data_IF_523442457362
#
_entry.id   IF_523442457362
#
_cell.length_a   1.000
_cell.length_b   1.000
_cell.length_c   1.000
_cell.angle_alpha   90.00
_cell.angle_beta   90.00
_cell.angle_gamma   90.00
#
_symmetry.space_group_name_H-M   'P 1'
#
loop_
_entity.id
_entity.type
_entity.pdbx_description
1 polymer ?
#
# COMPACT_ATOMS: atom_id res chain seq x y z
N UNK A 1 -13.24 -21.88 -14.16
CA UNK A 1 -12.43 -21.03 -14.62
C UNK A 1 -11.33 -20.77 -13.28
N UNK A 2 -10.04 -21.49 -13.33
CA UNK A 2 -9.61 -21.09 -11.66
C UNK A 2 -8.97 -19.54 -11.65
N UNK A 3 -9.79 -18.75 -10.54
CA UNK A 3 -9.72 -17.47 -10.34
C UNK A 3 -7.74 -17.01 -10.64
N UNK A 4 -7.60 -16.42 -11.72
CA UNK A 4 -6.34 -16.16 -11.44
C UNK A 4 -6.06 -14.72 -10.47
N UNK A 5 -5.03 -14.62 -9.59
CA UNK A 5 -5.01 -13.38 -8.76
C UNK A 5 -4.17 -12.47 -10.12
N UNK A 6 -4.75 -11.11 -10.14
CA UNK A 6 -4.49 -9.81 -11.21
C UNK A 6 -3.67 -9.31 -11.17
N UNK A 7 -2.79 -9.40 -9.36
CA UNK A 7 -2.21 -8.88 -8.74
C UNK A 7 -0.96 -9.51 -8.16
N UNK A 8 -0.09 -9.47 -9.45
CA UNK A 8 1.20 -10.19 -9.22
C UNK A 8 2.62 -8.82 -8.79
N UNK A 9 3.28 -9.53 -8.33
CA UNK A 9 4.81 -8.50 -8.68
C UNK A 9 5.38 -8.81 -10.10
N UNK A 10 5.79 -7.72 -10.53
CA UNK A 10 6.10 -7.47 -12.41
C UNK A 10 7.96 -6.86 -12.18
N UNK A 11 8.15 -7.17 -13.37
CA UNK A 11 9.25 -6.59 -13.65
C UNK A 11 9.13 -4.73 -14.05
N UNK A 12 7.91 -4.56 -14.00
CA UNK A 12 7.80 -2.99 -14.43
C UNK A 12 8.47 -1.82 -13.58
N UNK A 13 9.14 -0.72 -14.41
CA UNK A 13 10.00 0.37 -13.36
C UNK A 13 8.86 1.16 -12.66
N UNK A 14 9.15 1.37 -11.26
CA UNK A 14 7.79 2.15 -10.21
C UNK A 14 8.15 3.81 -10.86
N UNK A 15 9.44 3.88 -11.12
CA UNK A 15 9.82 5.09 -11.48
C UNK A 15 9.43 5.45 -13.03
N UNK A 16 9.53 5.02 -14.23
CA UNK A 16 8.72 5.09 -15.20
C UNK A 16 7.17 5.14 -14.71
N UNK A 17 6.79 4.37 -14.46
CA UNK A 17 4.91 4.23 -13.73
C UNK A 17 4.58 5.76 -13.69
N UNK A 18 5.38 6.07 -12.14
CA UNK A 18 5.61 7.91 -11.39
C UNK A 18 5.44 8.96 -12.54
N UNK A 19 6.60 8.77 -13.47
CA UNK A 19 6.51 9.86 -14.59
C UNK A 19 5.44 9.72 -15.36
N UNK A 20 4.57 8.47 -15.71
CA UNK A 20 3.46 8.46 -16.22
C UNK A 20 2.11 9.27 -15.87
N UNK A 21 2.14 9.62 -14.19
CA UNK A 21 1.06 9.88 -13.92
C UNK A 21 0.96 11.77 -14.42
N UNK A 22 0.37 12.04 -14.69
CA UNK A 22 -0.23 13.10 -15.90
C UNK A 22 -0.57 14.94 -15.06
N UNK A 23 -0.37 14.24 -13.66
CA UNK A 23 -0.45 15.66 -12.77
C UNK A 23 0.46 15.81 -11.74
N UNK A 24 1.67 16.68 -12.23
CA UNK A 24 2.79 17.53 -11.33
C UNK A 24 2.82 17.27 -10.16
N UNK A 25 1.83 17.44 -9.19
CA UNK A 25 1.40 17.42 -7.90
C UNK A 25 0.98 16.39 -7.37
N UNK A 26 0.78 15.40 -7.87
CA UNK A 26 0.39 13.84 -7.83
C UNK A 26 1.96 12.92 -8.34
N UNK A 27 2.39 13.73 -9.31
CA UNK A 27 4.11 13.21 -9.46
C UNK A 27 4.70 13.60 -8.11
N UNK A 28 4.86 14.30 -7.63
CA UNK A 28 5.93 14.83 -6.56
C UNK A 28 5.14 14.49 -4.97
N UNK A 29 3.79 13.90 -4.69
CA UNK A 29 3.07 13.02 -3.93
C UNK A 29 3.24 11.76 -3.86
N UNK A 30 3.64 11.18 -4.94
CA UNK A 30 3.99 9.80 -5.42
C UNK A 30 5.84 9.76 -5.15
N UNK A 31 6.54 10.54 -5.40
CA UNK A 31 7.83 10.43 -5.07
C UNK A 31 8.14 10.73 -3.49
N UNK A 32 7.34 11.34 -2.92
CA UNK A 32 7.41 12.24 -1.22
C UNK A 32 7.00 10.42 -0.90
N UNK A 33 6.09 9.70 -1.25
CA UNK A 33 5.07 8.45 -1.22
C UNK A 33 6.36 7.23 -0.90
N UNK A 34 7.39 7.32 -2.41
CA UNK A 34 7.97 6.25 -2.30
C UNK A 34 9.14 6.36 -1.89
N UNK A 35 9.54 7.68 -1.18
CA UNK A 35 10.56 7.58 0.07
C UNK A 35 10.09 7.35 1.50
N UNK A 36 8.45 7.90 1.67
CA UNK A 36 8.09 7.38 2.77
C UNK A 36 8.29 6.39 3.06
N UNK A 37 7.76 5.22 2.22
CA UNK A 37 7.66 3.87 2.19
C UNK A 37 8.76 3.45 2.50
N UNK A 38 9.60 3.59 1.42
CA UNK A 38 10.90 2.97 0.79
C UNK A 38 11.68 3.02 2.66
N UNK A 39 11.86 4.11 3.50
CA UNK A 39 12.45 4.27 4.45
C UNK A 39 11.57 3.68 5.73
N UNK A 40 10.44 3.87 5.55
CA UNK A 40 9.66 2.97 6.72
C UNK A 40 9.84 1.85 6.90
N UNK A 41 9.39 1.12 5.54
CA UNK A 41 9.49 -0.34 5.63
C UNK A 41 10.80 -1.25 5.18
N UNK A 42 11.41 0.09 5.12
CA UNK A 42 13.24 -1.23 4.32
C UNK A 42 12.99 -1.82 3.20
N UNK A 43 11.97 -1.88 2.60
CA UNK A 43 11.64 -2.74 1.53
C UNK A 43 11.74 -1.56 0.19
N UNK A 44 12.50 -2.60 -1.02
CA UNK A 44 12.77 -1.77 -2.40
C UNK A 44 11.07 -1.47 -2.78
N UNK A 45 10.83 -0.63 -3.24
CA UNK A 45 9.43 -0.36 -4.19
C UNK A 45 9.28 -1.48 -5.27
N UNK A 46 8.34 -1.73 -5.54
CA UNK A 46 8.30 -3.21 -7.09
C UNK A 46 6.80 -2.71 -7.07
N UNK A 47 6.69 -2.41 -8.92
CA UNK A 47 5.40 -2.69 -9.36
C UNK A 47 4.41 -4.22 -8.79
N UNK A 48 3.32 -4.31 -8.63
CA UNK A 48 1.95 -5.00 -8.28
C UNK A 48 1.29 -4.82 -9.61
N UNK A 49 0.91 -6.10 -10.44
CA UNK A 49 0.60 -5.15 -11.75
C UNK A 49 0.46 -4.22 -12.28
N UNK A 50 -0.84 -3.59 -13.06
CA UNK A 50 -0.45 -2.28 -13.68
C UNK A 50 -0.48 -1.31 -12.87
N UNK A 51 -1.15 -0.47 -11.59
CA UNK A 51 -1.13 0.36 -11.34
C UNK A 51 -0.73 0.25 -9.56
N UNK A 52 -0.67 -0.39 -8.66
CA UNK A 52 0.14 -0.60 -7.43
C UNK A 52 1.87 -1.13 -7.41
N UNK A 53 2.68 0.31 -6.72
CA UNK A 53 3.45 0.34 -6.09
C UNK A 53 3.68 -0.39 -4.55
N UNK A 54 4.06 -1.99 -4.75
CA UNK A 54 4.50 -2.30 -3.49
C UNK A 54 5.13 -2.60 -2.71
N UNK A 55 5.73 -2.69 -1.43
CA UNK A 55 6.79 -2.83 -0.24
C UNK A 55 6.23 -4.24 -0.10
N UNK A 56 7.85 -5.11 0.36
CA UNK A 56 7.74 -6.47 0.62
C UNK A 56 6.60 -7.09 0.18
N UNK A 57 6.84 -8.43 0.85
CA UNK A 57 5.32 -9.62 0.23
C UNK A 57 5.25 -10.74 1.73
N UNK A 58 4.34 -11.16 1.25
CA UNK A 58 3.83 -12.31 2.33
C UNK A 58 2.73 -12.65 1.38
N UNK A 59 2.90 -14.08 1.42
CA UNK A 59 1.88 -15.51 1.55
C UNK A 59 0.64 -15.50 2.12
N UNK A 60 -0.43 -15.23 1.60
CA UNK A 60 -1.63 -15.46 2.26
C UNK A 60 -2.49 -17.15 1.96
N UNK A 61 -3.37 -17.62 2.61
CA UNK A 61 -4.02 -18.53 2.64
C UNK A 61 -5.11 -18.73 3.34
N UNK A 62 -6.28 -18.63 2.64
CA UNK A 62 -7.51 -18.71 3.10
C UNK A 62 -7.73 -19.94 3.67
N UNK A 63 -8.96 -20.37 4.45
CA UNK A 63 -9.79 -21.62 4.60
C UNK A 63 -10.17 -22.25 3.80
N UNK A 64 -11.00 -21.63 2.58
CA UNK A 64 -11.32 -21.91 1.97
C UNK A 64 -10.01 -22.47 0.89
N UNK A 65 -9.15 -22.47 1.18
CA UNK A 65 -7.79 -22.95 0.56
C UNK A 65 -7.11 -22.24 -0.84
N UNK A 66 -8.36 -20.97 -0.72
CA UNK A 66 -7.13 -19.79 -1.98
C UNK A 66 -6.31 -19.19 -1.26
N UNK A 67 -5.14 -18.96 -1.88
CA UNK A 67 -4.27 -19.05 -1.50
C UNK A 67 -3.14 -17.85 -2.61
N UNK A 68 -2.24 -17.04 -2.58
CA UNK A 68 -1.35 -16.21 -3.17
C UNK A 68 -0.66 -15.38 -2.52
N UNK A 69 0.54 -14.67 -3.14
CA UNK A 69 0.89 -13.26 -2.70
C UNK A 69 0.45 -12.10 -2.87
N UNK A 70 0.75 -11.31 -2.11
CA UNK A 70 0.34 -9.42 -2.32
C UNK A 70 1.56 -8.62 -1.43
N UNK A 71 1.36 -7.67 -1.63
CA UNK A 71 2.80 -6.52 -0.83
C UNK A 71 2.01 -6.47 0.45
N UNK A 72 2.51 -6.27 1.88
CA UNK A 72 2.54 -6.40 3.08
C UNK A 72 1.86 -4.73 2.94
N UNK A 73 2.46 -3.36 2.07
CA UNK A 73 2.12 -2.39 2.17
C UNK A 73 1.85 -1.60 1.07
N UNK A 74 1.40 -0.50 0.65
CA UNK A 74 1.54 -0.14 -1.03
C UNK A 74 0.88 1.43 -1.25
N UNK A 75 1.02 1.67 -2.36
CA UNK A 75 0.18 2.70 -2.60
C UNK A 75 -0.33 3.03 -4.05
N UNK A 76 -1.28 3.54 -4.86
CA UNK A 76 -1.48 3.82 -6.41
C UNK A 76 -1.88 5.55 -6.27
N UNK A 77 -0.96 6.17 -6.99
CA UNK A 77 -1.48 7.64 -7.70
C UNK A 77 -2.34 7.72 -8.90
N UNK A 78 -3.60 7.17 -8.45
CA UNK A 78 -4.82 7.41 -9.23
C UNK A 78 -5.43 8.39 -9.77
N UNK A 79 -5.23 9.10 -11.29
CA UNK A 79 -6.22 9.86 -11.25
C UNK A 79 -7.08 11.04 -10.30
N UNK A 80 -7.90 10.22 -9.71
CA UNK A 80 -8.89 10.79 -8.72
C UNK A 80 -8.29 11.18 -7.62
N UNK A 81 -7.94 10.06 -6.58
CA UNK A 81 -7.42 10.06 -5.74
C UNK A 81 -5.88 9.04 -5.14
N UNK A 82 -5.30 9.55 -4.35
CA UNK A 82 -4.50 8.34 -4.21
C UNK A 82 -4.66 7.43 -3.46
N UNK A 83 -4.46 5.89 -3.45
CA UNK A 83 -5.47 4.99 -2.62
C UNK A 83 -3.82 4.42 -1.99
N UNK A 84 -4.08 4.15 -0.81
CA UNK A 84 -3.27 3.16 0.03
C UNK A 84 -3.44 2.01 0.60
N UNK A 85 -2.52 1.43 1.04
CA UNK A 85 -3.01 -0.33 1.02
C UNK A 85 -2.17 -0.62 2.32
N UNK A 86 -3.04 -1.15 3.43
CA UNK A 86 -2.57 -1.93 4.22
C UNK A 86 -2.86 -3.09 4.60
N UNK A 87 -2.63 -3.56 5.95
CA UNK A 87 -3.52 -4.66 6.51
C UNK A 87 -4.78 -4.93 6.01
N UNK A 88 -5.69 -6.06 5.92
CA UNK A 88 -7.16 -5.91 6.02
C UNK A 88 -7.12 -6.57 7.86
N UNK A 89 -8.04 -6.29 8.02
CA UNK A 89 -8.58 -6.37 9.42
C UNK A 89 -8.04 -6.71 10.64
N UNK A 90 -7.01 -5.59 10.22
CA UNK A 90 -6.15 -4.66 11.82
C UNK A 90 -6.87 -4.07 12.82
N UNK A 91 -7.58 -4.60 13.72
CA UNK A 91 -8.19 -4.20 15.06
C UNK A 91 -7.74 -2.75 15.42
N UNK A 92 -6.89 -2.11 15.47
CA UNK A 92 -5.70 -1.20 16.07
C UNK A 92 -5.93 -0.14 14.88
N UNK A 93 -6.50 -0.23 13.60
CA UNK A 93 -6.02 0.66 12.37
C UNK A 93 -6.74 1.65 12.62
N UNK A 94 -8.21 1.70 13.26
CA UNK A 94 -9.11 2.82 13.28
C UNK A 94 -8.80 3.53 14.20
N UNK A 95 -7.97 3.44 15.22
CA UNK A 95 -7.13 4.41 16.16
C UNK A 95 -6.46 5.63 15.50
N UNK A 96 -5.36 4.86 14.76
CA UNK A 96 -4.30 5.96 14.27
C UNK A 96 -5.09 6.40 13.08
N UNK A 97 -6.15 5.92 12.18
CA UNK A 97 -6.89 6.55 11.05
C UNK A 97 -7.25 7.76 11.71
N UNK A 98 -8.29 8.28 12.92
CA UNK A 98 -8.60 9.18 13.76
C UNK A 98 -7.80 10.24 13.53
N UNK A 99 -6.60 9.87 13.97
CA UNK A 99 -5.08 10.88 14.00
C UNK A 99 -4.49 11.23 12.48
N UNK A 100 -5.12 10.61 11.39
CA UNK A 100 -4.45 10.45 10.07
C UNK A 100 -4.82 11.87 9.31
N UNK A 101 -5.57 12.49 9.52
CA UNK A 101 -6.01 13.71 8.77
C UNK A 101 -6.96 13.29 8.08
N UNK A 102 -7.04 13.86 6.64
CA UNK A 102 -8.24 14.05 5.84
C UNK A 102 -8.21 12.84 4.78
N UNK A 103 -8.98 11.40 4.77
CA UNK A 103 -9.29 10.69 4.54
C UNK A 103 -10.48 10.15 4.24
N UNK A 104 -10.92 9.12 3.16
CA UNK A 104 -12.10 8.52 3.18
C UNK A 104 -11.33 6.89 3.48
N UNK A 105 -11.81 5.57 3.83
CA UNK A 105 -11.41 4.05 4.40
C UNK A 105 -12.26 3.49 3.76
N UNK A 106 -11.97 2.50 3.30
CA UNK A 106 -12.14 0.89 3.15
C UNK A 106 -12.05 -0.18 3.59
N UNK A 107 -12.34 -1.12 3.61
CA UNK A 107 -11.62 -2.15 4.94
C UNK A 107 -10.16 -2.37 4.46
N UNK A 108 -9.15 -2.68 3.40
CA UNK A 108 -8.61 -2.43 3.87
C UNK A 108 -7.16 -1.47 2.73
N UNK A 109 -8.07 -0.45 2.60
CA UNK A 109 -7.53 0.81 1.40
C UNK A 109 -7.83 2.23 2.23
N UNK A 110 -7.07 3.03 2.14
CA UNK A 110 -7.56 4.73 2.82
C UNK A 110 -7.06 5.46 1.59
N UNK A 111 -8.24 6.22 1.30
CA UNK A 111 -8.07 6.92 -0.03
C UNK A 111 -8.18 8.67 0.25
N UNK A 112 -6.53 9.07 0.14
CA UNK A 112 -6.36 10.34 0.25
C UNK A 112 -5.92 11.59 -1.07
N UNK A 113 -6.68 12.88 -1.04
CA UNK A 113 -6.41 13.89 -2.51
C UNK A 113 -5.06 14.25 -2.75
N UNK A 114 -4.26 14.08 -1.59
CA UNK A 114 -2.79 14.90 -1.62
C UNK A 114 -2.32 14.22 -0.51
N UNK A 115 -1.07 14.39 -0.44
CA UNK A 115 -0.28 14.30 0.76
C UNK A 115 -0.28 15.24 1.96
N UNK A 116 -0.81 16.86 1.50
CA UNK A 116 -1.05 17.46 2.54
C UNK A 116 -1.79 17.49 3.38
N UNK A 117 -2.92 16.69 3.21
CA UNK A 117 -4.25 16.09 3.94
C UNK A 117 -3.74 15.61 5.21
N UNK A 118 -2.93 14.52 4.72
CA UNK A 118 -2.90 13.66 6.05
C UNK A 118 -1.69 13.98 6.84
N UNK A 119 -1.17 13.27 8.15
CA UNK A 119 0.00 13.18 8.55
C UNK A 119 0.96 12.33 8.64
N UNK A 120 1.97 12.54 7.94
CA UNK A 120 3.20 11.42 8.08
C UNK A 120 3.84 10.74 9.05
N UNK A 121 3.55 11.49 9.88
CA UNK A 121 4.23 10.54 11.05
C UNK A 121 3.32 8.96 11.53
N UNK A 122 1.48 9.82 11.16
CA UNK A 122 0.56 8.80 11.32
C UNK A 122 0.89 7.81 10.00
N UNK A 123 1.31 7.75 8.82
CA UNK A 123 1.20 7.37 7.88
C UNK A 123 2.77 6.27 8.37
N UNK A 124 3.30 6.44 8.96
CA UNK A 124 4.56 5.22 8.88
C UNK A 124 4.03 4.53 10.06
N UNK A 125 3.14 4.84 11.07
CA UNK A 125 2.81 4.20 12.21
C UNK A 125 1.68 3.32 11.96
N UNK A 126 0.63 3.68 10.80
CA UNK A 126 -0.15 2.55 9.86
C UNK A 126 0.54 1.76 9.30
N UNK A 127 1.92 2.29 8.61
CA UNK A 127 2.67 1.22 7.69
C UNK A 127 3.22 0.02 8.57
N UNK A 128 4.21 0.59 9.59
CA UNK A 128 4.56 -0.42 10.60
C UNK A 128 3.64 -1.16 11.04
N UNK A 129 2.77 -0.88 11.58
CA UNK A 129 1.67 -1.93 12.44
C UNK A 129 1.15 -2.88 11.31
N UNK A 130 0.65 -2.54 10.15
CA UNK A 130 0.17 -3.12 8.90
C UNK A 130 1.40 -4.30 8.60
N UNK A 131 2.19 -3.96 8.65
CA UNK A 131 3.56 -4.79 8.44
C UNK A 131 3.60 -5.92 9.81
N UNK A 132 3.91 -5.41 10.61
CA UNK A 132 3.47 -6.32 12.05
C UNK A 132 2.73 -7.67 11.74
N UNK A 133 1.43 -6.49 11.71
CA UNK A 133 0.57 -7.32 11.97
C UNK A 133 0.25 -8.58 10.86
N UNK A 134 0.75 -8.56 9.53
CA UNK A 134 0.65 -9.47 8.78
C UNK A 134 1.98 -9.82 8.70
N UNK A 135 2.39 -9.97 9.37
CA UNK A 135 3.73 -11.36 9.63
C UNK A 135 3.77 -11.69 11.14
N UNK A 136 2.74 -11.08 11.90
CA UNK A 136 2.41 -12.56 12.92
C UNK A 136 0.96 -12.97 12.46
N UNK A 137 0.56 -12.52 11.12
CA UNK A 137 -0.83 -13.85 11.03
C UNK A 137 -0.47 -14.02 9.78
N UNK A 138 0.52 -14.32 9.02
CA UNK A 138 1.45 -15.11 8.00
C UNK A 138 2.61 -15.29 8.49
N UNK A 139 3.05 -16.41 9.52
CA UNK A 139 4.61 -16.42 9.63
C UNK A 139 5.17 -17.12 9.06
N UNK A 140 4.48 -17.22 7.73
CA UNK A 140 5.55 -18.34 6.93
C UNK A 140 6.33 -18.02 5.32
N UNK A 141 6.80 -17.20 5.84
CA UNK A 141 7.64 -16.47 4.68
C UNK A 141 9.70 -17.01 5.32
#
# INVERSE_FOLDING_TARGET
MAYELKTKETDQSVIEFIEQVESEKKKEDAYKLLDIFTETTGYEAKMWGPSIIGFGSYHYKYDSGHEGDAPLVGFSPRKAKISIYFAPGDPNREELLNKFGKHTSGKACVYVNKMADIDVEVLKALITQSIAFLKATYPGN
#
